data_IF_496517765714
#
_entry.id   IF_496517765714
#
_cell.length_a   1.000
_cell.length_b   1.000
_cell.length_c   1.000
_cell.angle_alpha   90.00
_cell.angle_beta   90.00
_cell.angle_gamma   90.00
#
_symmetry.space_group_name_H-M   'P 1'
#
loop_
_entity.id
_entity.type
_entity.pdbx_description
1 polymer ?
#
# COMPACT_ATOMS: atom_id res chain seq x y z
N UNK A 1 -10.70 -0.82 32.48
CA UNK A 1 -9.26 -1.50 32.80
C UNK A 1 -9.08 -1.31 34.52
N UNK A 2 -8.87 -0.09 34.82
CA UNK A 2 -8.63 0.40 36.26
C UNK A 2 -8.97 -0.13 36.94
N UNK A 3 -10.71 0.06 36.94
CA UNK A 3 -11.32 -0.76 37.95
C UNK A 3 -11.48 -2.17 38.70
N UNK A 4 -11.03 -2.92 37.09
CA UNK A 4 -10.95 -4.46 37.54
C UNK A 4 -9.58 -4.51 38.30
N UNK A 5 -8.41 -3.81 37.30
CA UNK A 5 -7.48 -3.77 38.19
C UNK A 5 -7.30 -3.62 39.91
N UNK A 6 -8.05 -2.78 40.21
CA UNK A 6 -8.04 -2.17 41.62
C UNK A 6 -8.95 -3.03 42.58
N UNK A 7 -10.36 -3.82 41.90
CA UNK A 7 -10.77 -4.89 42.26
C UNK A 7 -9.90 -6.27 42.74
N UNK A 8 -9.09 -7.08 41.56
CA UNK A 8 -8.06 -7.73 42.07
C UNK A 8 -7.09 -7.68 42.57
N UNK A 9 -6.59 -6.61 43.19
CA UNK A 9 -5.34 -5.97 43.43
C UNK A 9 -3.98 -5.76 42.67
N UNK A 10 -4.02 -5.73 41.18
CA UNK A 10 -3.46 -5.86 40.55
C UNK A 10 -2.86 -4.67 39.85
N UNK A 11 -1.55 -4.99 39.58
CA UNK A 11 -1.00 -3.06 38.80
C UNK A 11 0.00 -3.78 37.75
N UNK A 12 -1.46 -3.64 36.15
CA UNK A 12 -0.50 -4.30 35.21
C UNK A 12 0.34 -3.31 34.55
N UNK A 13 1.18 -3.57 33.67
CA UNK A 13 2.46 -2.71 33.00
C UNK A 13 1.66 -2.44 31.72
N UNK A 14 1.58 -1.59 31.40
CA UNK A 14 0.77 -1.04 29.80
C UNK A 14 1.83 -0.81 28.99
N UNK A 15 1.69 -1.87 28.01
CA UNK A 15 2.40 -1.50 26.83
C UNK A 15 2.08 -0.95 25.35
N UNK A 16 1.99 0.59 24.71
CA UNK A 16 1.21 0.78 23.57
C UNK A 16 2.26 0.48 22.25
N UNK A 17 1.67 0.13 21.21
CA UNK A 17 2.37 0.54 20.03
C UNK A 17 1.43 1.26 18.79
N UNK A 18 1.83 1.71 18.24
CA UNK A 18 1.07 2.31 17.57
C UNK A 18 1.55 2.86 15.89
N UNK A 19 1.43 2.62 14.80
CA UNK A 19 2.02 2.85 13.79
C UNK A 19 2.43 4.40 13.27
N UNK A 20 1.50 5.17 13.51
CA UNK A 20 0.94 6.48 13.40
C UNK A 20 0.29 7.31 14.16
N UNK A 21 0.70 7.95 14.68
CA UNK A 21 0.11 9.05 15.56
C UNK A 21 0.80 10.06 16.27
N UNK A 22 0.44 11.61 16.06
CA UNK A 22 1.06 12.76 16.06
C UNK A 22 1.23 12.67 17.76
N UNK A 23 0.42 12.47 18.55
CA UNK A 23 1.18 12.87 20.16
C UNK A 23 0.91 11.08 20.76
N UNK A 24 1.66 10.00 20.26
CA UNK A 24 1.51 9.18 21.04
C UNK A 24 1.49 9.02 22.78
N UNK A 25 2.20 9.75 23.80
CA UNK A 25 1.85 9.74 25.01
C UNK A 25 0.95 10.45 25.62
N UNK A 26 0.42 11.70 24.83
CA UNK A 26 -0.97 12.25 25.69
C UNK A 26 -1.84 11.28 25.29
N UNK A 27 -1.95 10.53 24.38
CA UNK A 27 -3.08 9.41 23.94
C UNK A 27 -3.26 8.27 24.64
N UNK A 28 -2.10 7.33 25.08
CA UNK A 28 -2.02 6.76 26.25
C UNK A 28 -1.63 6.72 27.08
N UNK A 29 -1.69 8.39 27.67
CA UNK A 29 -1.65 8.65 29.18
C UNK A 29 -3.64 9.03 29.26
N UNK A 30 -4.36 9.35 27.92
CA UNK A 30 -6.03 9.58 28.16
C UNK A 30 -6.18 7.64 28.04
N UNK A 31 -6.22 6.84 27.52
CA UNK A 31 -6.55 5.77 27.77
C UNK A 31 -6.03 5.13 28.82
N UNK A 32 -4.85 4.84 29.32
CA UNK A 32 -4.58 4.04 30.46
C UNK A 32 -3.85 4.78 31.83
N UNK A 33 -3.73 6.22 31.61
CA UNK A 33 -3.27 6.96 32.94
C UNK A 33 -1.98 7.68 33.00
N UNK A 34 -1.35 8.04 33.83
CA UNK A 34 0.01 8.36 33.45
C UNK A 34 1.35 7.50 33.14
N UNK A 35 2.80 8.39 32.90
CA UNK A 35 3.69 7.61 33.30
C UNK A 35 3.63 6.66 31.72
N UNK A 36 3.47 6.94 31.16
CA UNK A 36 4.62 6.53 29.69
C UNK A 36 5.57 7.40 29.37
N UNK A 37 6.83 6.35 28.75
CA UNK A 37 7.70 7.00 28.34
C UNK A 37 7.84 6.40 26.74
N UNK A 38 8.25 7.20 25.71
CA UNK A 38 8.29 6.82 24.53
C UNK A 38 9.14 6.74 24.25
N UNK A 39 9.31 5.66 22.88
CA UNK A 39 10.78 4.81 22.58
C UNK A 39 9.93 4.94 21.06
N UNK A 40 11.09 6.19 20.40
CA UNK A 40 10.32 6.77 19.01
C UNK A 40 11.92 6.75 18.32
N UNK A 41 13.25 6.22 19.00
CA UNK A 41 14.15 5.86 18.12
C UNK A 41 13.73 4.64 17.54
N UNK A 42 14.10 4.63 16.28
CA UNK A 42 13.75 3.28 15.54
C UNK A 42 15.17 3.07 14.86
N UNK A 43 16.13 1.73 15.10
CA UNK A 43 17.71 1.66 14.84
C UNK A 43 17.46 1.09 13.67
N UNK A 44 16.54 0.90 12.97
CA UNK A 44 16.66 0.74 10.99
C UNK A 44 17.42 1.37 10.13
N UNK A 45 17.77 0.80 9.32
CA UNK A 45 18.48 1.47 8.17
C UNK A 45 17.44 2.12 7.54
N UNK A 46 17.38 3.78 7.27
CA UNK A 46 16.39 4.28 6.62
C UNK A 46 16.98 4.73 5.49
N UNK A 47 16.71 4.29 4.29
CA UNK A 47 17.45 4.76 2.68
C UNK A 47 16.62 5.87 2.56
N UNK A 48 17.49 6.60 1.64
CA UNK A 48 17.23 7.73 1.05
C UNK A 48 15.99 7.54 0.62
N UNK A 49 14.74 8.73 0.52
CA UNK A 49 13.32 9.15 -0.44
C UNK A 49 13.43 9.80 -0.79
N UNK A 50 12.84 9.43 -2.30
CA UNK A 50 12.27 10.38 -3.31
C UNK A 50 10.77 10.39 -3.08
N UNK A 51 10.23 11.90 -3.02
CA UNK A 51 8.88 12.51 -3.25
C UNK A 51 8.59 13.05 -4.45
N UNK A 52 7.68 11.98 -5.37
CA UNK A 52 7.10 12.88 -6.66
C UNK A 52 6.42 12.71 -6.54
N UNK A 53 5.63 14.33 -7.06
CA UNK A 53 4.33 14.62 -7.39
C UNK A 53 3.97 14.68 -8.95
N UNK A 54 2.99 13.82 -9.02
CA UNK A 54 2.54 14.05 -10.30
C UNK A 54 1.13 14.47 -10.64
N UNK A 55 0.93 15.14 -11.40
CA UNK A 55 -0.37 16.10 -11.92
C UNK A 55 -0.74 15.46 -13.07
N UNK A 56 -2.18 14.82 -13.19
CA UNK A 56 -2.30 13.72 -14.17
C UNK A 56 -2.25 15.45 -15.32
N UNK A 57 -1.84 14.61 -16.99
CA UNK A 57 -2.23 15.12 -18.17
C UNK A 57 -3.90 15.79 -18.55
N UNK A 58 -3.35 17.11 -19.19
CA UNK A 58 -5.21 17.21 -19.46
C UNK A 58 -5.36 16.94 -20.63
N UNK A 59 -6.55 16.30 -20.69
CA UNK A 59 -7.39 16.07 -22.10
C UNK A 59 -7.63 17.29 -22.85
N UNK A 60 -7.23 17.79 -23.92
CA UNK A 60 -7.79 18.87 -24.88
C UNK A 60 -8.42 18.24 -25.78
N UNK A 61 -9.04 19.70 -26.07
CA UNK A 61 -9.80 19.31 -27.85
C UNK A 61 -9.45 19.58 -28.85
N UNK A 62 -9.99 19.51 -29.99
CA UNK A 62 -9.00 20.33 -31.58
C UNK A 62 -8.86 21.74 -31.32
N UNK A 63 -9.60 22.71 -30.02
CA UNK A 63 -9.41 23.73 -30.12
C UNK A 63 -8.54 24.41 -28.81
N UNK A 64 -7.80 23.79 -28.47
CA UNK A 64 -6.71 24.05 -27.07
C UNK A 64 -7.70 23.97 -25.94
N UNK A 65 -9.03 23.44 -26.10
CA UNK A 65 -9.35 23.78 -25.13
C UNK A 65 -9.45 22.44 -23.85
N UNK A 66 -9.19 22.63 -23.06
CA UNK A 66 -9.10 21.80 -21.43
C UNK A 66 -10.59 21.34 -21.60
N UNK A 67 -10.52 20.17 -21.39
CA UNK A 67 -11.73 19.27 -21.16
C UNK A 67 -12.21 18.70 -19.19
N UNK A 68 -10.84 18.80 -19.22
CA UNK A 68 -10.33 17.49 -17.85
C UNK A 68 -9.20 17.19 -18.03
N UNK A 69 -8.73 16.12 -16.73
CA UNK A 69 -7.77 15.48 -16.98
C UNK A 69 -7.83 14.10 -16.41
N UNK A 70 -6.85 13.46 -17.44
CA UNK A 70 -6.78 12.14 -17.45
C UNK A 70 -7.37 11.38 -15.71
N UNK A 71 -7.27 10.18 -15.45
CA UNK A 71 -7.77 9.93 -14.07
C UNK A 71 -6.47 9.23 -13.18
N UNK A 72 -6.05 10.16 -12.38
CA UNK A 72 -4.68 9.38 -11.64
C UNK A 72 -5.02 7.79 -11.33
N UNK A 73 -5.92 7.11 -11.62
CA UNK A 73 -5.90 5.98 -11.52
C UNK A 73 -5.34 5.34 -12.60
N UNK A 74 -6.40 6.33 -13.83
CA UNK A 74 -4.89 5.58 -15.34
C UNK A 74 -3.71 5.67 -15.34
N UNK A 75 -3.17 7.22 -15.21
CA UNK A 75 -2.08 7.34 -14.67
C UNK A 75 -1.12 6.52 -14.18
N UNK A 76 -1.49 6.07 -12.99
CA UNK A 76 -1.33 5.12 -12.00
C UNK A 76 -0.94 3.89 -12.63
N UNK A 77 -2.22 3.07 -13.40
CA UNK A 77 -2.23 1.81 -14.26
C UNK A 77 -1.14 2.02 -15.09
N UNK A 78 -0.65 3.43 -15.96
CA UNK A 78 -0.07 2.93 -16.79
C UNK A 78 1.64 3.20 -16.32
N UNK A 79 1.98 3.46 -15.18
CA UNK A 79 2.90 3.63 -14.62
C UNK A 79 3.97 2.18 -14.11
N UNK A 80 2.77 1.42 -13.99
CA UNK A 80 2.90 -0.18 -13.43
C UNK A 80 3.78 -1.10 -14.41
N UNK A 81 3.70 -1.04 -15.80
CA UNK A 81 4.05 -1.92 -16.65
C UNK A 81 6.06 -1.93 -16.16
N UNK A 82 6.38 -0.33 -16.15
CA UNK A 82 7.37 0.01 -16.19
C UNK A 82 8.43 -0.47 -14.78
N UNK A 83 7.31 -0.47 -13.56
CA UNK A 83 7.78 -0.80 -12.78
C UNK A 83 8.12 -2.63 -12.17
N UNK A 84 7.15 -2.87 -13.05
CA UNK A 84 7.24 -4.39 -13.37
C UNK A 84 8.47 -4.84 -13.78
N UNK A 85 8.98 -3.81 -15.17
CA UNK A 85 10.02 -4.57 -16.39
C UNK A 85 11.28 -4.78 -15.60
N UNK A 86 11.66 -3.21 -14.92
CA UNK A 86 12.49 -2.84 -14.03
C UNK A 86 12.78 -3.57 -12.95
N UNK A 87 11.94 -4.43 -12.35
CA UNK A 87 11.77 -5.49 -10.97
C UNK A 87 11.69 -4.71 -9.53
N UNK A 88 11.59 -3.46 -10.10
CA UNK A 88 10.78 -2.30 -8.49
C UNK A 88 9.39 -3.39 -7.50
N UNK A 89 9.86 -3.05 -6.65
CA UNK A 89 8.84 -3.99 -5.61
C UNK A 89 8.09 -2.28 -5.38
N UNK A 90 6.64 -2.42 -5.31
CA UNK A 90 5.81 -1.69 -5.42
C UNK A 90 4.16 -1.74 -4.82
N UNK A 91 3.67 -0.85 -3.91
CA UNK A 91 2.33 -0.66 -3.50
C UNK A 91 1.65 0.55 -4.24
N UNK A 92 0.83 0.39 -4.87
CA UNK A 92 -0.32 1.64 -5.56
C UNK A 92 -1.72 1.21 -5.13
N UNK A 93 -1.40 2.64 -3.75
CA UNK A 93 -3.39 2.99 -3.23
C UNK A 93 -4.24 3.61 -3.56
N UNK A 94 -5.74 2.52 -4.08
CA UNK A 94 -6.39 3.31 -4.84
C UNK A 94 -7.20 3.47 -3.34
N UNK A 95 -8.21 4.44 -3.56
CA UNK A 95 -8.90 4.87 -3.18
C UNK A 95 -10.49 4.43 -2.51
N UNK A 96 -10.50 3.41 -3.15
CA UNK A 96 -11.52 2.45 -2.69
C UNK A 96 -11.82 1.09 -3.46
N UNK A 97 -12.62 -0.23 -3.57
CA UNK A 97 -12.16 -1.47 -3.90
C UNK A 97 -12.45 -0.84 -4.92
N UNK A 98 -13.22 -0.24 -5.86
CA UNK A 98 -13.69 -0.33 -7.15
C UNK A 98 -12.34 0.55 -7.82
N UNK A 99 -11.85 1.21 -7.20
CA UNK A 99 -10.60 2.26 -7.78
C UNK A 99 -9.67 1.16 -7.97
N UNK A 100 -9.20 0.22 -7.01
CA UNK A 100 -8.46 -0.95 -7.19
C UNK A 100 -8.47 -1.50 -7.98
N UNK A 101 -9.72 -2.64 -8.21
CA UNK A 101 -9.80 -2.90 -9.11
C UNK A 101 -9.37 -2.18 -10.76
N UNK A 102 -10.16 -0.91 -11.09
CA UNK A 102 -9.67 -1.02 -11.80
C UNK A 102 -8.33 -0.42 -12.52
N UNK A 103 -7.55 0.00 -11.41
CA UNK A 103 -5.91 0.43 -11.85
C UNK A 103 -5.61 -1.80 -11.69
N UNK A 104 -6.17 -2.27 -11.21
CA UNK A 104 -5.34 -3.62 -11.50
C UNK A 104 -5.87 -4.37 -12.79
N UNK A 105 -6.93 -4.02 -13.31
CA UNK A 105 -7.52 -4.24 -14.65
C UNK A 105 -6.67 -3.84 -15.78
N UNK A 106 -6.53 -2.56 -16.11
CA UNK A 106 -5.58 -1.54 -16.80
C UNK A 106 -4.39 -1.79 -16.80
N UNK A 107 -3.86 -2.05 -15.99
CA UNK A 107 -2.14 -2.36 -15.11
C UNK A 107 -1.98 -3.98 -16.36
N UNK A 108 -3.14 -4.73 -15.57
CA UNK A 108 -2.68 -5.80 -16.20
C UNK A 108 -2.94 -6.33 -17.76
N UNK A 109 -4.31 -5.25 -18.13
CA UNK A 109 -4.15 -5.44 -20.01
C UNK A 109 -3.33 -5.23 -20.44
N UNK A 110 -3.09 -3.97 -19.95
CA UNK A 110 -0.87 -3.61 -20.57
C UNK A 110 0.25 -4.44 -20.47
N UNK A 111 0.28 -5.20 -19.43
CA UNK A 111 1.38 -6.26 -19.04
C UNK A 111 0.80 -7.14 -20.62
N UNK A 112 0.10 -7.99 -20.25
CA UNK A 112 -0.61 -8.71 -21.21
C UNK A 112 -0.61 -8.65 -23.03
N UNK A 113 -0.68 -7.09 -22.73
CA UNK A 113 -0.32 -6.73 -24.42
C UNK A 113 0.97 -6.24 -24.82
N UNK A 114 1.63 -6.12 -23.59
CA UNK A 114 3.22 -5.89 -23.53
C UNK A 114 4.07 -7.65 -23.93
N UNK A 115 3.22 -8.46 -22.87
CA UNK A 115 4.36 -9.81 -23.40
C UNK A 115 3.83 -10.36 -24.54
N UNK A 116 2.18 -10.45 -24.64
CA UNK A 116 1.93 -10.82 -26.52
C UNK A 116 2.85 -10.34 -27.76
N UNK A 117 3.95 -8.67 -27.14
CA UNK A 117 4.08 -8.48 -28.36
C UNK A 117 5.63 -9.09 -28.07
N UNK A 118 6.36 -9.85 -26.78
CA UNK A 118 7.74 -10.66 -27.15
C UNK A 118 8.30 -9.62 -25.87
N UNK A 119 7.66 -8.83 -25.60
CA UNK A 119 8.65 -8.06 -24.00
C UNK A 119 8.20 -8.68 -22.96
N UNK A 120 9.45 -9.44 -22.89
CA UNK A 120 10.18 -9.58 -21.77
C UNK A 120 8.71 -10.32 -20.65
N UNK A 121 9.33 -11.76 -20.24
CA UNK A 121 8.96 -12.69 -19.12
C UNK A 121 10.12 -12.49 -18.21
N UNK A 122 10.01 -11.55 -17.29
CA UNK A 122 10.38 -11.32 -16.04
C UNK A 122 10.19 -12.62 -15.41
N UNK A 123 11.60 -13.69 -15.47
CA UNK A 123 11.73 -15.09 -14.88
C UNK A 123 10.97 -15.85 -15.39
N UNK A 124 10.37 -15.99 -16.72
CA UNK A 124 9.74 -16.81 -17.31
C UNK A 124 8.15 -17.09 -16.70
N UNK A 125 7.83 -16.05 -15.91
CA UNK A 125 6.12 -15.37 -15.68
C UNK A 125 6.01 -14.94 -16.60
N UNK A 126 4.41 -15.17 -16.41
CA UNK A 126 3.79 -13.70 -17.56
C UNK A 126 3.34 -12.49 -16.04
N UNK A 127 4.11 -11.50 -16.86
CA UNK A 127 3.91 -10.24 -15.80
C UNK A 127 2.64 -9.51 -15.33
N UNK A 128 1.80 -9.74 -16.07
CA UNK A 128 0.36 -9.85 -15.60
C UNK A 128 0.24 -10.92 -14.08
N UNK A 129 0.87 -11.89 -13.74
CA UNK A 129 0.82 -12.33 -12.64
C UNK A 129 1.67 -12.07 -11.39
N UNK A 130 2.48 -11.22 -11.94
CA UNK A 130 3.25 -10.48 -10.66
C UNK A 130 3.07 -9.61 -10.08
N UNK A 131 1.57 -9.51 -10.29
CA UNK A 131 0.59 -8.15 -9.67
C UNK A 131 -0.59 -8.77 -9.04
N UNK A 132 -0.70 -8.30 -7.86
CA UNK A 132 -2.40 -8.62 -7.37
C UNK A 132 -2.80 -7.68 -6.87
N UNK A 133 -4.64 -7.50 -6.49
CA UNK A 133 -4.70 -7.23 -5.15
C UNK A 133 -5.10 -7.06 -4.39
N UNK A 134 -5.03 -6.04 -3.37
CA UNK A 134 -5.17 -6.52 -2.11
C UNK A 134 -6.17 -5.76 -1.06
N UNK A 135 -7.54 -5.87 -0.69
CA UNK A 135 -8.15 -5.34 0.30
C UNK A 135 -9.17 -5.84 1.19
N UNK A 136 -9.72 -5.46 2.11
CA UNK A 136 -9.95 -5.83 2.74
C UNK A 136 -11.49 -6.68 3.02
N UNK A 137 -11.87 -7.02 1.63
CA UNK A 137 -12.81 -8.39 1.57
C UNK A 137 -12.23 -9.30 1.52
N UNK A 138 -10.70 -9.61 1.36
CA UNK A 138 -10.40 -11.21 1.24
C UNK A 138 -10.45 -11.65 2.47
N UNK A 139 -10.66 -12.97 2.36
CA UNK A 139 -10.63 -13.93 3.44
C UNK A 139 -8.99 -13.45 4.01
N UNK A 140 -9.48 -14.20 5.30
CA UNK A 140 -7.61 -13.94 6.24
C UNK A 140 -6.38 -14.51 5.49
N UNK A 141 -7.10 -16.16 4.99
CA UNK A 141 -5.80 -16.79 4.31
C UNK A 141 -5.75 -16.32 2.89
N UNK A 142 -6.62 -15.96 2.10
CA UNK A 142 -5.87 -14.73 1.02
C UNK A 142 -5.36 -14.01 0.96
N UNK A 143 -5.48 -12.95 1.96
CA UNK A 143 -4.44 -11.94 2.05
C UNK A 143 -2.87 -12.29 2.82
N UNK A 144 -3.07 -13.57 3.84
CA UNK A 144 -1.76 -14.61 4.10
C UNK A 144 -0.67 -15.07 2.55
N UNK A 145 -1.47 -15.62 2.27
CA UNK A 145 -1.05 -16.09 0.66
C UNK A 145 -0.49 -15.03 -0.18
N UNK A 146 -1.22 -13.54 -0.56
CA UNK A 146 -0.95 -12.77 -1.06
C UNK A 146 0.80 -11.66 -0.49
N UNK A 147 0.71 -11.68 0.84
CA UNK A 147 1.62 -11.42 1.69
C UNK A 147 3.01 -12.48 1.78
N UNK A 148 2.74 -13.79 1.57
CA UNK A 148 3.46 -14.81 1.33
C UNK A 148 4.23 -14.43 0.22
N UNK A 149 3.44 -14.46 -0.86
CA UNK A 149 4.11 -14.38 -2.32
C UNK A 149 5.03 -12.89 -2.69
N UNK A 150 4.16 -11.70 -1.70
CA UNK A 150 5.12 -10.72 -1.97
C UNK A 150 6.69 -10.67 -1.06
N UNK A 151 6.52 -11.23 -0.19
CA UNK A 151 7.78 -11.52 0.77
C UNK A 151 8.56 -12.91 0.20
N UNK A 152 8.24 -13.70 -0.73
CA UNK A 152 9.09 -14.36 -1.12
C UNK A 152 9.44 -14.22 -3.11
N UNK A 153 9.14 -13.04 -2.74
CA UNK A 153 9.41 -12.26 -4.24
C UNK A 153 8.11 -13.30 -5.68
N UNK A 154 7.84 -13.74 -5.43
CA UNK A 154 6.37 -14.28 -6.35
C UNK A 154 5.72 -13.08 -6.75
N UNK A 155 5.54 -12.36 -6.02
CA UNK A 155 4.69 -10.74 -6.84
C UNK A 155 5.45 -9.52 -6.70
N UNK A 156 6.22 -8.93 -7.72
CA UNK A 156 6.53 -7.64 -7.76
C UNK A 156 5.78 -6.61 -6.90
N UNK A 157 4.31 -6.57 -7.22
CA UNK A 157 3.55 -5.27 -7.17
C UNK A 157 2.20 -5.71 -6.01
N UNK A 158 1.65 -4.73 -5.51
CA UNK A 158 0.24 -4.80 -5.09
C UNK A 158 -0.21 -3.79 -5.17
N UNK A 159 -1.56 -3.62 -5.69
CA UNK A 159 -2.97 -2.97 -5.78
C UNK A 159 -3.57 -2.78 -4.77
N UNK A 160 -3.40 -1.97 -3.75
CA UNK A 160 -4.52 -1.99 -2.64
C UNK A 160 -5.16 -0.79 -1.96
N UNK A 161 -6.32 -0.94 -1.03
CA UNK A 161 -6.64 0.05 -0.59
C UNK A 161 -5.77 0.53 0.86
N UNK A 162 -6.51 1.59 2.00
CA UNK A 162 -5.50 1.14 2.87
C UNK A 162 -5.58 0.40 3.86
N UNK A 163 -6.10 -1.00 3.47
CA UNK A 163 -5.34 -1.95 4.22
C UNK A 163 -4.12 -2.18 4.46
N UNK A 164 -3.62 -1.92 4.06
CA UNK A 164 -1.76 -1.61 4.18
C UNK A 164 -1.47 -0.69 4.60
N UNK A 165 -1.83 0.51 4.80
CA UNK A 165 -1.23 1.96 5.05
C UNK A 165 -0.50 1.17 6.02
N UNK A 166 -0.42 0.56 7.16
CA UNK A 166 0.27 0.64 8.14
C UNK A 166 1.16 -0.47 7.54
N UNK A 167 1.39 -0.75 6.62
CA UNK A 167 2.47 -2.00 6.40
C UNK A 167 2.33 -3.48 6.24
N UNK A 168 3.18 -4.15 5.75
CA UNK A 168 3.27 -5.56 5.54
C UNK A 168 4.19 -5.97 6.35
#
# INVERSE_FOLDING_TARGET
>A
MHRICRYYHSNPHFLCSSATIANPVELAEKICGSGFTLIDRDGSTAPEREYCIIQPPEIKGNNDKVYGRIAASTVAAGLIPELVEEDHHFITFGRSRRNVEVILKEAKDKLDAAGFLGMARVGGKNPADLIAGYRGGYTPLERKEIERKMTEGELTGLVSTSALELGI
#
